data_IF_432299362455
#
_entry.id   IF_432299362455
#
_cell.length_a   1.000
_cell.length_b   1.000
_cell.length_c   1.000
_cell.angle_alpha   90.00
_cell.angle_beta   90.00
_cell.angle_gamma   90.00
#
_symmetry.space_group_name_H-M   'P 1'
#
loop_
_entity.id
_entity.type
_entity.pdbx_description
1 polymer ?
#
# COMPACT_ATOMS: atom_id res chain seq x y z
N UNK A 1 -75.08 133.35 61.67
CA UNK A 1 -76.37 133.23 61.00
C UNK A 1 -76.74 132.24 60.14
N UNK A 2 -77.50 131.26 59.98
CA UNK A 2 -77.75 130.26 58.47
C UNK A 2 -78.32 130.97 57.65
N UNK A 3 -77.74 131.49 56.64
CA UNK A 3 -79.31 131.81 55.49
C UNK A 3 -79.67 130.89 54.69
N UNK A 4 -80.74 131.00 54.90
CA UNK A 4 -82.03 130.13 54.51
C UNK A 4 -82.13 130.57 52.73
N UNK A 5 -82.44 129.57 52.10
CA UNK A 5 -82.75 130.18 50.50
C UNK A 5 -84.27 129.74 50.49
N UNK A 6 -85.38 129.48 51.40
CA UNK A 6 -86.68 129.40 51.16
C UNK A 6 -87.50 130.42 51.48
N UNK A 7 -88.45 130.74 50.56
CA UNK A 7 -89.03 131.31 50.41
C UNK A 7 -91.19 131.44 50.86
N UNK A 8 -91.45 132.08 51.09
CA UNK A 8 -92.95 131.97 51.27
C UNK A 8 -93.46 131.72 52.73
N UNK A 9 -94.46 132.00 53.56
CA UNK A 9 -94.95 132.14 54.81
C UNK A 9 -95.73 131.05 55.48
N UNK A 10 -96.31 130.18 54.45
CA UNK A 10 -97.42 129.49 55.20
C UNK A 10 -97.02 127.83 54.52
N UNK A 11 -95.88 127.59 53.23
CA UNK A 11 -95.27 126.22 53.18
C UNK A 11 -93.92 126.44 52.42
N UNK A 12 -92.86 126.82 53.30
CA UNK A 12 -91.66 127.07 52.66
C UNK A 12 -91.30 126.36 51.57
N UNK A 13 -91.32 126.76 50.59
CA UNK A 13 -90.53 125.81 49.06
C UNK A 13 -89.03 126.07 49.23
N UNK A 14 -87.83 124.98 49.13
CA UNK A 14 -86.37 125.41 49.08
C UNK A 14 -86.40 126.07 47.23
N UNK A 15 -85.74 127.13 47.28
CA UNK A 15 -85.57 127.77 46.17
C UNK A 15 -83.61 127.09 45.53
N UNK A 16 -83.41 127.44 44.40
CA UNK A 16 -82.07 127.22 43.65
C UNK A 16 -81.54 128.50 43.72
N UNK A 17 -80.28 128.25 43.99
CA UNK A 17 -79.11 129.82 44.01
C UNK A 17 -78.79 129.88 42.53
N UNK A 18 -78.93 130.43 41.53
CA UNK A 18 -78.28 130.98 40.11
C UNK A 18 -77.25 132.38 40.50
N UNK A 19 -76.43 132.38 39.25
CA UNK A 19 -75.23 132.84 39.46
C UNK A 19 -74.17 133.35 40.44
N UNK A 20 -73.94 131.45 40.67
CA UNK A 20 -72.57 131.45 41.56
C UNK A 20 -71.67 131.35 40.64
N UNK A 21 -71.14 132.12 41.03
CA UNK A 21 -69.37 132.45 40.24
C UNK A 21 -68.75 131.07 40.24
N UNK A 22 -67.96 130.67 39.85
CA UNK A 22 -66.49 129.39 40.07
C UNK A 22 -66.06 129.67 41.52
N UNK A 23 -66.15 129.59 42.23
CA UNK A 23 -65.77 129.14 44.15
C UNK A 23 -64.20 128.88 43.70
N UNK A 24 -63.46 129.73 44.80
CA UNK A 24 -61.50 129.16 44.59
C UNK A 24 -61.53 127.53 45.07
N UNK A 25 -61.40 126.66 44.50
CA UNK A 25 -61.40 125.48 44.85
C UNK A 25 -59.38 124.90 45.27
N UNK A 26 -59.75 124.91 46.38
CA UNK A 26 -58.70 125.07 47.52
C UNK A 26 -58.79 124.37 49.19
N UNK A 27 -57.79 123.98 49.84
CA UNK A 27 -58.31 123.37 50.84
C UNK A 27 -58.72 124.07 51.82
N UNK A 28 -58.65 125.73 52.34
CA UNK A 28 -58.99 126.40 53.04
C UNK A 28 -60.07 127.25 52.48
N UNK A 29 -60.59 127.31 51.42
CA UNK A 29 -61.86 127.92 50.96
C UNK A 29 -62.92 127.49 51.44
N UNK A 30 -63.56 128.32 51.34
CA UNK A 30 -64.75 128.91 51.96
C UNK A 30 -66.28 129.10 51.47
N UNK A 31 -65.92 129.32 49.94
CA UNK A 31 -66.79 129.72 48.88
C UNK A 31 -67.51 128.83 48.28
N UNK A 32 -68.37 128.85 47.87
CA UNK A 32 -69.73 128.07 47.51
C UNK A 32 -68.98 127.38 45.86
N UNK A 33 -69.11 126.25 45.77
CA UNK A 33 -68.72 125.66 44.47
C UNK A 33 -70.15 125.75 43.49
N UNK A 34 -70.30 125.99 42.39
CA UNK A 34 -70.81 125.93 41.37
C UNK A 34 -71.43 123.91 40.95
N UNK A 35 -72.19 124.57 39.60
CA UNK A 35 -72.17 123.46 39.06
C UNK A 35 -71.51 122.71 37.93
N UNK A 36 -71.15 123.95 37.23
CA UNK A 36 -69.43 123.27 36.17
C UNK A 36 -68.30 122.87 36.89
N UNK A 37 -67.75 123.32 38.27
CA UNK A 37 -67.06 122.37 38.87
C UNK A 37 -67.03 121.63 39.62
N UNK A 38 -68.41 121.43 40.25
CA UNK A 38 -68.66 119.50 40.60
C UNK A 38 -69.16 118.90 39.55
N UNK A 39 -69.40 119.02 38.24
CA UNK A 39 -69.00 118.58 36.96
C UNK A 39 -67.98 117.98 36.26
N UNK A 40 -67.24 119.17 36.54
CA UNK A 40 -65.73 118.93 35.71
C UNK A 40 -65.09 117.71 37.03
N UNK A 41 -65.13 117.62 38.09
CA UNK A 41 -64.31 116.41 39.02
C UNK A 41 -65.57 115.79 38.73
N UNK A 42 -67.06 115.41 38.71
CA UNK A 42 -67.74 114.14 38.48
C UNK A 42 -67.66 113.46 37.33
N UNK A 43 -67.08 114.67 35.91
CA UNK A 43 -65.77 113.52 34.62
C UNK A 43 -65.18 113.09 35.12
N UNK A 44 -63.84 113.29 35.40
CA UNK A 44 -62.49 112.58 35.98
C UNK A 44 -62.94 111.74 36.84
N UNK A 45 -64.05 111.55 37.58
CA UNK A 45 -64.38 110.42 38.87
C UNK A 45 -64.86 109.48 37.34
N UNK A 46 -65.34 109.64 36.40
CA UNK A 46 -66.02 109.14 35.57
C UNK A 46 -65.27 108.41 34.60
N UNK A 47 -64.27 109.09 34.63
CA UNK A 47 -62.80 108.77 33.54
C UNK A 47 -61.97 108.07 34.14
N UNK A 48 -62.12 108.03 35.47
CA UNK A 48 -61.18 107.20 36.42
C UNK A 48 -61.77 106.16 36.55
N UNK A 49 -63.28 105.87 36.94
CA UNK A 49 -64.22 104.75 36.73
C UNK A 49 -63.95 104.33 35.67
N UNK A 50 -64.03 104.31 34.36
CA UNK A 50 -63.58 103.90 33.31
C UNK A 50 -62.46 103.21 33.29
N UNK A 51 -61.81 103.33 33.62
CA UNK A 51 -60.21 103.52 33.35
C UNK A 51 -59.35 102.08 34.30
N UNK A 52 -60.04 102.55 35.39
CA UNK A 52 -59.97 101.24 36.54
C UNK A 52 -60.90 100.00 35.63
N UNK A 53 -62.11 100.29 35.09
CA UNK A 53 -62.73 99.20 34.74
C UNK A 53 -61.73 98.12 33.12
N UNK A 54 -61.00 98.94 32.60
CA UNK A 54 -60.03 98.56 31.49
C UNK A 54 -58.96 98.02 32.19
N UNK A 55 -58.54 98.56 33.14
CA UNK A 55 -57.55 97.80 33.96
C UNK A 55 -57.57 96.68 34.37
N UNK A 56 -59.09 96.75 35.03
CA UNK A 56 -59.34 95.26 35.68
C UNK A 56 -59.43 94.17 34.43
N UNK A 57 -60.12 94.61 33.19
CA UNK A 57 -60.21 93.77 32.54
C UNK A 57 -58.53 93.30 31.37
N UNK A 58 -57.93 93.98 31.74
CA UNK A 58 -56.14 93.95 31.25
C UNK A 58 -55.92 92.69 32.11
N UNK A 59 -56.23 93.25 33.46
CA UNK A 59 -55.55 92.66 34.19
C UNK A 59 -56.11 91.02 34.46
N UNK A 60 -57.34 90.85 33.93
CA UNK A 60 -58.25 89.38 33.84
C UNK A 60 -57.92 88.83 32.38
N UNK A 61 -57.15 89.21 31.91
CA UNK A 61 -56.98 89.02 30.63
C UNK A 61 -55.39 88.64 30.66
N UNK A 62 -54.56 89.08 31.42
CA UNK A 62 -53.06 88.88 31.42
C UNK A 62 -53.02 87.58 32.20
N UNK A 63 -54.34 87.10 33.52
CA UNK A 63 -54.31 86.29 34.44
C UNK A 63 -54.70 85.14 33.57
N UNK A 64 -55.70 84.89 32.69
CA UNK A 64 -56.10 84.50 31.69
C UNK A 64 -54.60 83.45 30.68
N UNK A 65 -54.00 84.45 30.19
CA UNK A 65 -52.75 84.18 29.58
C UNK A 65 -51.73 83.49 30.26
N UNK A 66 -51.27 84.14 31.52
CA UNK A 66 -50.58 83.65 32.28
C UNK A 66 -51.35 81.80 33.26
N UNK A 67 -52.34 81.77 32.86
CA UNK A 67 -52.73 80.76 33.44
C UNK A 67 -52.73 79.54 31.83
N UNK A 68 -52.85 79.42 31.42
CA UNK A 68 -52.23 79.28 29.40
C UNK A 68 -51.28 78.86 29.12
N UNK A 69 -50.02 80.11 29.61
CA UNK A 69 -48.80 80.02 29.37
C UNK A 69 -48.77 78.70 30.84
N UNK A 70 -48.78 78.38 31.52
CA UNK A 70 -48.59 77.81 32.64
C UNK A 70 -48.98 76.33 32.36
N UNK A 71 -50.08 75.88 31.62
CA UNK A 71 -50.49 74.85 31.34
C UNK A 71 -49.43 74.33 30.30
N UNK A 72 -49.52 75.09 28.96
CA UNK A 72 -48.19 74.72 28.10
C UNK A 72 -47.33 74.26 28.04
N UNK A 73 -46.64 75.16 29.58
CA UNK A 73 -45.12 74.84 29.95
C UNK A 73 -45.26 73.25 31.07
N UNK A 74 -46.05 73.32 31.13
CA UNK A 74 -46.13 72.07 31.99
C UNK A 74 -46.43 70.73 31.09
N UNK A 75 -47.36 71.08 29.80
CA UNK A 75 -47.17 69.99 29.35
C UNK A 75 -45.88 70.02 27.89
N UNK A 76 -45.42 70.57 27.78
CA UNK A 76 -44.06 71.02 27.26
C UNK A 76 -42.95 69.79 28.27
N UNK A 77 -42.83 70.18 29.00
CA UNK A 77 -42.01 69.37 30.31
C UNK A 77 -42.71 68.17 30.55
N UNK A 78 -43.29 67.66 30.30
CA UNK A 78 -44.19 66.48 30.35
C UNK A 78 -43.33 65.59 29.16
N UNK A 79 -43.76 66.26 28.12
CA UNK A 79 -43.65 65.97 27.13
C UNK A 79 -41.84 65.58 26.72
N UNK A 80 -41.15 66.58 27.23
CA UNK A 80 -39.65 66.14 26.99
C UNK A 80 -39.36 65.24 28.22
N UNK A 81 -40.06 65.19 29.11
CA UNK A 81 -39.72 63.64 29.85
C UNK A 81 -39.97 62.70 29.23
N UNK A 82 -41.19 62.46 28.77
CA UNK A 82 -40.86 61.10 27.99
C UNK A 82 -40.44 60.89 26.84
N UNK A 83 -39.86 61.74 26.12
CA UNK A 83 -39.26 61.90 25.05
C UNK A 83 -37.83 61.56 25.38
N UNK A 84 -37.49 62.08 26.65
CA UNK A 84 -35.78 61.36 27.37
C UNK A 84 -36.41 59.97 27.89
N UNK A 85 -36.97 59.46 28.26
CA UNK A 85 -37.46 57.75 28.75
C UNK A 85 -37.27 56.97 27.62
N UNK A 86 -37.36 57.39 26.26
CA UNK A 86 -37.27 56.74 25.18
C UNK A 86 -36.37 56.50 24.16
N UNK A 87 -35.74 57.52 24.60
CA UNK A 87 -34.03 57.89 23.55
C UNK A 87 -33.16 56.61 23.78
N UNK A 88 -32.26 57.03 22.91
CA UNK A 88 -30.91 56.14 23.16
C UNK A 88 -30.12 57.23 23.69
N UNK A 89 -29.77 57.23 25.20
CA UNK A 89 -29.14 57.93 25.99
C UNK A 89 -27.53 57.86 25.88
N UNK A 90 -26.95 59.07 25.64
CA UNK A 90 -25.52 58.87 26.02
C UNK A 90 -25.27 58.43 27.72
N UNK A 91 -24.23 57.54 27.46
CA UNK A 91 -23.86 57.20 28.62
C UNK A 91 -22.51 57.81 29.22
N UNK A 92 -22.32 58.41 29.76
CA UNK A 92 -20.89 59.40 30.00
C UNK A 92 -19.81 58.26 30.39
N UNK A 93 -20.09 56.96 31.44
CA UNK A 93 -19.15 56.21 32.13
C UNK A 93 -19.18 55.30 31.06
N UNK A 94 -19.84 54.82 30.05
CA UNK A 94 -19.46 53.75 29.56
C UNK A 94 -18.49 54.59 27.97
N UNK A 95 -18.98 55.60 27.66
CA UNK A 95 -18.66 56.39 26.34
C UNK A 95 -19.35 55.69 25.19
N UNK A 96 -20.67 55.68 25.67
CA UNK A 96 -21.25 55.62 24.69
C UNK A 96 -23.05 55.52 24.49
N UNK A 97 -23.78 55.53 23.17
CA UNK A 97 -25.05 55.35 23.54
C UNK A 97 -25.42 54.19 24.25
N UNK A 98 -26.60 54.37 25.22
CA UNK A 98 -27.46 52.79 25.80
C UNK A 98 -28.55 52.41 25.44
N UNK A 99 -28.36 51.13 24.46
CA UNK A 99 -29.59 50.48 24.47
C UNK A 99 -31.02 50.03 25.71
N UNK A 100 -30.28 50.53 26.71
CA UNK A 100 -31.19 49.86 27.19
C UNK A 100 -32.83 50.61 27.23
N UNK A 101 -33.61 50.27 28.25
CA UNK A 101 -35.21 50.77 28.20
C UNK A 101 -35.90 49.95 28.98
N UNK A 102 -36.43 51.08 29.64
CA UNK A 102 -37.25 50.13 31.12
C UNK A 102 -36.53 49.65 31.75
N UNK A 103 -37.21 47.99 32.21
CA UNK A 103 -36.02 47.31 33.16
C UNK A 103 -35.16 46.16 32.66
N UNK A 104 -35.15 46.80 31.18
CA UNK A 104 -34.04 46.08 30.51
C UNK A 104 -32.55 46.44 30.96
N UNK A 105 -31.54 45.63 31.26
CA UNK A 105 -30.04 46.27 31.15
C UNK A 105 -29.92 46.05 29.68
N UNK A 106 -30.30 45.82 28.93
CA UNK A 106 -30.20 45.43 27.17
C UNK A 106 -30.93 45.50 26.34
N UNK A 107 -31.03 46.10 25.11
CA UNK A 107 -32.60 45.55 24.63
C UNK A 107 -31.89 46.12 23.16
N UNK A 108 -32.64 44.76 21.56
CA UNK A 108 -32.20 44.71 20.27
C UNK A 108 -31.98 46.32 19.96
N UNK A 109 -31.18 46.45 18.66
CA UNK A 109 -31.47 47.69 17.67
C UNK A 109 -31.71 46.30 16.68
N UNK A 110 -32.77 46.90 15.91
CA UNK A 110 -33.75 46.04 14.75
C UNK A 110 -33.45 46.98 13.31
N UNK A 111 -33.46 46.74 12.30
CA UNK A 111 -33.69 47.58 11.11
C UNK A 111 -32.20 48.20 10.71
N UNK A 112 -31.28 47.73 11.04
CA UNK A 112 -29.84 48.05 10.98
C UNK A 112 -29.65 47.48 9.82
N UNK A 113 -29.70 48.43 8.68
CA UNK A 113 -29.07 47.85 7.02
C UNK A 113 -27.92 47.63 7.17
N UNK A 114 -27.98 46.56 6.22
CA UNK A 114 -26.19 46.36 5.95
C UNK A 114 -25.15 47.14 6.02
N UNK A 115 -24.13 46.62 6.95
CA UNK A 115 -23.24 47.43 6.53
C UNK A 115 -22.02 47.52 5.64
N UNK A 116 -21.59 48.47 4.85
CA UNK A 116 -20.23 48.14 4.36
C UNK A 116 -18.73 48.00 4.99
N UNK A 117 -18.92 46.57 4.24
CA UNK A 117 -17.67 45.99 4.91
C UNK A 117 -16.28 46.28 4.26
N UNK A 118 -15.80 46.75 4.62
CA UNK A 118 -14.96 47.99 4.54
C UNK A 118 -13.79 47.76 5.35
N UNK A 119 -12.59 47.42 5.25
CA UNK A 119 -11.59 47.41 6.59
C UNK A 119 -11.46 49.22 7.86
N UNK A 120 -11.76 50.13 7.17
CA UNK A 120 -12.24 51.22 7.98
C UNK A 120 -13.49 51.37 7.97
N UNK A 121 -14.41 50.46 7.82
CA UNK A 121 -16.04 50.70 8.19
C UNK A 121 -16.34 50.68 9.76
N UNK A 122 -17.51 51.70 10.28
CA UNK A 122 -17.47 51.98 11.58
C UNK A 122 -19.01 51.45 11.84
N UNK A 123 -19.27 51.22 11.05
CA UNK A 123 -21.29 50.86 10.30
C UNK A 123 -21.28 49.31 11.07
N UNK A 124 -22.29 49.42 12.37
CA UNK A 124 -22.64 48.40 12.90
C UNK A 124 -23.15 47.75 11.68
N UNK A 125 -22.57 46.14 11.92
CA UNK A 125 -23.36 45.15 10.94
C UNK A 125 -24.29 44.07 11.79
N UNK A 126 -24.99 43.57 10.68
CA UNK A 126 -26.71 43.09 11.21
C UNK A 126 -26.35 41.85 11.30
N UNK A 127 -27.47 40.93 11.58
CA UNK A 127 -27.42 39.14 11.88
C UNK A 127 -26.96 38.62 10.34
N UNK A 128 -27.70 38.93 9.34
CA UNK A 128 -27.72 38.52 7.86
C UNK A 128 -26.53 38.60 7.73
N UNK A 129 -25.56 39.48 7.56
CA UNK A 129 -23.92 39.94 7.27
C UNK A 129 -22.97 38.37 8.31
N UNK A 130 -23.19 38.78 9.83
CA UNK A 130 -22.87 37.66 10.44
C UNK A 130 -22.82 36.34 10.07
N UNK A 131 -24.73 36.16 9.80
CA UNK A 131 -24.75 34.93 9.95
C UNK A 131 -23.76 34.43 7.91
N UNK A 132 -23.97 35.29 6.98
CA UNK A 132 -23.24 34.44 6.10
C UNK A 132 -21.77 33.97 6.43
N UNK A 133 -20.85 35.05 7.44
CA UNK A 133 -19.56 34.58 7.97
C UNK A 133 -19.93 33.34 8.21
N UNK A 134 -20.84 32.85 9.61
CA UNK A 134 -20.71 31.96 10.01
C UNK A 134 -21.43 30.69 9.09
N UNK A 135 -21.74 30.36 7.83
CA UNK A 135 -21.93 29.77 7.16
C UNK A 135 -20.94 29.46 6.42
N UNK A 136 -20.14 29.96 6.37
CA UNK A 136 -18.67 30.04 5.04
C UNK A 136 -18.01 29.27 6.22
N UNK A 137 -17.78 29.49 7.81
CA UNK A 137 -16.67 28.79 8.71
C UNK A 137 -17.31 27.93 8.97
N UNK A 138 -19.08 27.09 8.89
CA UNK A 138 -19.20 26.27 8.58
C UNK A 138 -18.66 25.22 7.72
N UNK A 139 -19.02 25.64 6.60
CA UNK A 139 -18.75 24.69 5.61
C UNK A 139 -17.34 24.59 5.78
N UNK A 140 -16.12 25.14 6.24
CA UNK A 140 -14.82 25.25 6.32
C UNK A 140 -14.47 23.99 6.88
N UNK A 141 -15.56 23.97 8.45
CA UNK A 141 -15.17 23.16 9.36
C UNK A 141 -16.08 21.64 8.69
N UNK A 142 -16.45 21.62 7.96
CA UNK A 142 -17.19 20.60 7.29
C UNK A 142 -15.98 20.14 6.12
N UNK A 143 -15.55 20.91 5.91
CA UNK A 143 -14.15 20.47 4.87
C UNK A 143 -13.06 19.93 4.92
N UNK A 144 -13.04 20.57 6.07
CA UNK A 144 -11.41 19.77 7.49
C UNK A 144 -11.90 18.76 8.09
N UNK A 145 -12.78 18.30 8.14
CA UNK A 145 -13.44 17.31 8.47
C UNK A 145 -13.56 15.69 7.58
N UNK A 146 -13.93 16.82 6.60
CA UNK A 146 -13.91 15.38 5.35
C UNK A 146 -12.50 14.99 5.01
N UNK A 147 -11.77 16.54 4.57
CA UNK A 147 -10.23 16.30 4.18
C UNK A 147 -9.45 15.38 5.52
N UNK A 148 -9.91 15.21 6.71
CA UNK A 148 -8.87 14.39 8.22
C UNK A 148 -9.26 12.80 7.76
N UNK A 149 -11.08 12.91 7.46
CA UNK A 149 -11.27 11.27 6.74
C UNK A 149 -10.21 10.86 5.66
N UNK A 150 -10.37 11.42 4.87
CA UNK A 150 -9.39 11.25 3.57
C UNK A 150 -8.23 10.69 4.14
N UNK A 151 -7.39 11.95 4.82
CA UNK A 151 -6.25 11.58 5.39
C UNK A 151 -6.05 10.21 5.77
N UNK A 152 -6.90 10.43 6.39
CA UNK A 152 -6.96 8.46 7.88
C UNK A 152 -7.11 7.69 6.31
N UNK A 153 -7.83 7.51 5.68
CA UNK A 153 -8.54 6.86 4.37
C UNK A 153 -6.71 6.09 3.91
N UNK A 154 -5.97 7.49 3.21
CA UNK A 154 -5.14 7.50 2.46
C UNK A 154 -4.05 6.68 3.07
N UNK A 155 -3.86 6.90 4.35
CA UNK A 155 -2.56 6.31 5.90
C UNK A 155 -2.76 5.04 5.59
N UNK A 156 -4.15 4.50 5.87
CA UNK A 156 -4.59 2.80 5.80
C UNK A 156 -4.20 2.27 4.53
N UNK A 157 -4.70 3.07 3.51
CA UNK A 157 -4.11 2.31 1.96
C UNK A 157 -2.50 2.19 1.99
N UNK A 158 -2.03 3.20 2.00
CA UNK A 158 -0.57 3.08 2.18
C UNK A 158 0.20 2.26 3.46
N UNK A 159 -0.51 2.31 4.66
CA UNK A 159 0.12 0.89 5.28
C UNK A 159 -0.11 -0.50 4.54
N UNK A 160 -1.27 -0.80 3.83
CA UNK A 160 -1.93 -2.12 3.44
C UNK A 160 -0.81 -2.02 1.70
N UNK A 161 -0.59 -1.35 1.18
CA UNK A 161 0.32 -1.37 0.72
C UNK A 161 2.13 -1.73 0.68
N UNK A 162 2.10 -0.62 1.48
CA UNK A 162 3.98 -1.28 2.10
C UNK A 162 3.72 -2.55 2.84
N UNK A 163 2.92 -3.24 3.58
CA UNK A 163 2.92 -4.76 3.74
C UNK A 163 2.52 -5.65 2.48
N UNK A 164 1.71 -5.08 1.07
CA UNK A 164 1.94 -5.95 0.23
C UNK A 164 3.27 -6.03 -0.68
N UNK A 165 3.88 -4.70 -0.23
CA UNK A 165 5.63 -4.78 -1.45
C UNK A 165 6.29 -5.39 -0.16
N UNK A 166 6.25 -5.24 0.86
CA UNK A 166 7.43 -5.80 2.08
C UNK A 166 6.73 -7.69 1.33
N UNK A 167 5.95 -8.38 1.64
CA UNK A 167 5.64 -9.60 1.05
C UNK A 167 6.28 -9.82 -0.27
N UNK A 168 5.67 -8.92 -0.95
CA UNK A 168 6.09 -9.52 -2.70
C UNK A 168 7.85 -9.42 -2.62
N UNK A 169 8.45 -8.60 -1.31
CA UNK A 169 9.80 -8.49 -1.01
C UNK A 169 10.65 -9.44 -0.77
N UNK A 170 9.45 -9.80 -0.02
CA UNK A 170 10.08 -11.29 0.52
C UNK A 170 9.75 -12.77 -0.03
N UNK A 171 8.91 -12.76 -1.07
CA UNK A 171 8.48 -14.16 -1.39
C UNK A 171 8.85 -14.17 -2.72
N UNK A 172 9.37 -13.08 -3.51
CA UNK A 172 9.78 -13.59 -5.23
C UNK A 172 11.30 -13.60 -5.02
N UNK A 173 10.99 -14.74 -6.48
CA UNK A 173 13.04 -14.56 -6.87
C UNK A 173 13.51 -13.09 -6.72
N UNK A 174 14.48 -13.01 -5.78
CA UNK A 174 15.05 -11.69 -5.68
C UNK A 174 16.51 -11.82 -6.36
N UNK A 175 16.95 -10.78 -6.70
CA UNK A 175 18.18 -9.92 -7.56
C UNK A 175 18.87 -10.18 -5.78
N UNK A 176 19.88 -11.39 -6.24
CA UNK A 176 21.06 -11.05 -5.37
C UNK A 176 22.72 -10.05 -6.00
N UNK A 177 22.54 -8.76 -5.35
CA UNK A 177 23.43 -8.07 -5.58
C UNK A 177 25.12 -8.48 -5.54
N UNK A 178 24.77 -9.04 -4.64
CA UNK A 178 26.29 -9.10 -4.02
C UNK A 178 27.20 -10.62 -4.81
N UNK A 179 25.99 -11.59 -4.84
CA UNK A 179 26.50 -12.59 -6.10
C UNK A 179 26.10 -12.62 -7.74
N UNK A 180 25.03 -11.35 -7.84
CA UNK A 180 24.52 -11.29 -9.43
C UNK A 180 23.93 -11.89 -9.89
N UNK A 181 23.11 -13.14 -8.87
CA UNK A 181 21.71 -13.83 -9.79
C UNK A 181 20.67 -13.66 -9.01
N UNK A 182 19.77 -14.42 -9.72
CA UNK A 182 18.15 -14.72 -9.05
C UNK A 182 18.61 -15.42 -8.15
N UNK A 183 18.11 -15.58 -6.85
CA UNK A 183 17.93 -16.30 -5.44
C UNK A 183 16.38 -17.02 -5.45
N UNK A 184 16.81 -17.98 -5.28
CA UNK A 184 15.71 -18.85 -4.55
C UNK A 184 15.82 -19.08 -2.98
N UNK A 185 16.73 -18.46 -2.46
CA UNK A 185 16.74 -18.26 -0.95
C UNK A 185 15.17 -17.45 -0.32
N UNK A 186 14.79 -18.44 0.71
CA UNK A 186 13.41 -18.02 0.90
C UNK A 186 13.45 -18.23 2.75
N UNK A 187 12.97 -17.16 3.48
CA UNK A 187 12.93 -17.71 5.32
C UNK A 187 14.19 -18.27 5.80
N UNK A 188 14.16 -19.01 6.55
CA UNK A 188 15.60 -19.15 7.17
C UNK A 188 16.59 -20.02 6.47
N UNK A 189 16.18 -20.99 4.87
CA UNK A 189 16.54 -21.64 4.17
C UNK A 189 17.71 -21.12 3.21
N UNK A 190 18.79 -21.67 2.91
CA UNK A 190 19.37 -20.59 1.71
C UNK A 190 19.28 -21.32 0.72
N UNK A 191 18.44 -21.94 0.00
CA UNK A 191 18.11 -22.41 -1.12
C UNK A 191 16.46 -23.34 -1.26
N UNK A 192 15.71 -22.87 -2.37
CA UNK A 192 14.43 -23.25 -2.15
C UNK A 192 13.99 -24.11 -3.68
N UNK A 193 13.45 -24.96 -3.70
CA UNK A 193 12.70 -25.38 -5.40
C UNK A 193 11.85 -24.60 -6.15
N UNK A 194 12.59 -24.34 -7.39
CA UNK A 194 11.27 -23.79 -7.91
C UNK A 194 11.12 -24.63 -9.31
N UNK A 195 9.44 -24.98 -9.11
CA UNK A 195 8.67 -25.79 -9.85
C UNK A 195 7.65 -24.99 -10.63
N UNK A 196 7.07 -25.82 -11.24
CA UNK A 196 6.03 -25.50 -12.25
C UNK A 196 6.52 -25.29 -13.49
N UNK A 197 8.03 -25.58 -13.60
CA UNK A 197 8.48 -25.11 -15.16
C UNK A 197 8.41 -26.17 -16.27
N UNK A 198 7.68 -25.25 -17.22
CA UNK A 198 7.53 -26.18 -18.27
C UNK A 198 9.05 -26.00 -18.93
N UNK A 199 8.73 -27.52 -20.15
CA UNK A 199 9.79 -27.69 -20.54
C UNK A 199 10.37 -26.61 -21.67
N UNK A 200 11.83 -26.02 -20.96
CA UNK A 200 13.01 -25.69 -21.33
C UNK A 200 13.49 -25.58 -23.04
N UNK A 201 13.58 -25.22 -23.72
CA UNK A 201 14.33 -25.61 -24.94
C UNK A 201 15.69 -26.32 -25.14
N UNK A 202 15.81 -26.88 -25.78
CA UNK A 202 17.48 -27.79 -25.37
C UNK A 202 17.59 -27.71 -26.92
N UNK A 203 18.88 -26.35 -26.79
CA UNK A 203 19.39 -26.07 -28.29
C UNK A 203 20.81 -25.34 -27.16
N UNK A 204 22.00 -25.03 -27.98
CA UNK A 204 23.29 -24.86 -27.84
C UNK A 204 23.28 -23.50 -27.70
N UNK A 205 21.87 -22.57 -27.88
CA UNK A 205 21.95 -20.99 -27.44
C UNK A 205 20.85 -20.43 -26.29
N UNK A 206 20.12 -22.08 -26.09
CA UNK A 206 19.00 -21.64 -25.47
C UNK A 206 19.56 -21.09 -23.70
N UNK A 207 18.38 -20.06 -23.28
CA UNK A 207 18.76 -19.35 -21.66
C UNK A 207 17.28 -19.93 -20.95
N UNK A 208 16.75 -21.53 -21.17
CA UNK A 208 15.09 -21.31 -20.83
C UNK A 208 15.91 -22.80 -19.50
N UNK A 209 15.16 -22.13 -18.05
CA UNK A 209 15.46 -23.21 -17.63
C UNK A 209 14.97 -24.55 -17.66
N UNK A 210 15.62 -25.81 -18.01
CA UNK A 210 15.12 -27.06 -17.68
C UNK A 210 14.69 -28.05 -16.63
N UNK A 211 13.25 -28.75 -16.72
CA UNK A 211 13.13 -29.25 -15.60
C UNK A 211 13.40 -30.63 -15.16
N UNK A 212 13.21 -31.72 -14.22
CA UNK A 212 13.16 -32.55 -13.86
C UNK A 212 13.14 -33.83 -15.19
N UNK A 213 11.63 -33.49 -15.76
CA UNK A 213 11.35 -34.86 -16.79
C UNK A 213 12.23 -34.68 -18.06
N UNK A 214 12.93 -33.51 -18.64
CA UNK A 214 13.93 -33.54 -19.90
C UNK A 214 15.23 -34.38 -18.99
N UNK A 215 15.70 -33.89 -17.80
CA UNK A 215 16.56 -34.75 -17.58
C UNK A 215 16.93 -36.23 -17.32
N UNK A 216 15.49 -36.65 -16.67
CA UNK A 216 15.12 -37.94 -16.47
C UNK A 216 14.58 -38.52 -18.55
N UNK A 217 14.60 -38.27 -18.74
CA UNK A 217 14.29 -38.48 -20.47
C UNK A 217 15.39 -38.78 -21.12
N UNK A 218 16.87 -37.69 -20.47
CA UNK A 218 17.75 -37.71 -21.29
C UNK A 218 18.43 -39.17 -20.80
N UNK A 219 18.54 -39.48 -19.24
CA UNK A 219 19.30 -40.42 -18.64
C UNK A 219 18.82 -41.72 -18.89
N UNK A 220 17.05 -41.40 -18.90
CA UNK A 220 16.42 -42.67 -19.68
C UNK A 220 17.12 -43.57 -21.22
N UNK A 221 17.35 -42.32 -21.69
CA UNK A 221 17.70 -42.94 -23.00
C UNK A 221 19.04 -43.70 -23.18
N UNK A 222 19.72 -42.99 -22.28
CA UNK A 222 21.45 -43.38 -21.93
C UNK A 222 21.30 -44.95 -22.12
N UNK A 223 20.49 -45.02 -20.74
CA UNK A 223 20.40 -46.23 -20.31
C UNK A 223 19.91 -47.17 -21.18
N UNK A 224 19.15 -47.20 -21.75
CA UNK A 224 18.53 -47.96 -22.90
C UNK A 224 19.51 -48.13 -24.12
N UNK A 225 20.32 -47.36 -24.21
CA UNK A 225 21.28 -47.29 -25.26
C UNK A 225 22.53 -48.11 -24.59
N UNK A 226 22.67 -48.06 -23.13
CA UNK A 226 23.85 -49.16 -22.83
C UNK A 226 23.01 -50.53 -22.31
N UNK A 227 22.19 -50.72 -22.51
CA UNK A 227 21.36 -52.23 -22.08
C UNK A 227 22.38 -52.96 -20.79
N UNK A 228 22.30 -54.10 -20.85
CA UNK A 228 23.03 -54.58 -19.81
C UNK A 228 21.90 -54.47 -18.52
N UNK A 229 20.51 -54.19 -17.98
CA UNK A 229 20.19 -54.13 -17.42
C UNK A 229 20.48 -52.43 -16.86
N UNK A 230 21.08 -51.63 -17.54
CA UNK A 230 21.13 -50.01 -17.06
C UNK A 230 19.56 -49.31 -16.89
N UNK A 231 19.46 -48.23 -16.00
CA UNK A 231 18.25 -48.12 -15.32
C UNK A 231 18.76 -46.37 -14.71
N UNK A 232 17.37 -45.95 -14.44
CA UNK A 232 17.11 -44.70 -13.91
C UNK A 232 16.00 -45.13 -12.50
N UNK A 233 16.41 -45.10 -11.27
CA UNK A 233 15.49 -45.01 -10.61
C UNK A 233 14.28 -43.79 -10.32
N UNK A 234 13.37 -44.32 -9.72
CA UNK A 234 12.31 -42.99 -9.60
C UNK A 234 12.82 -41.83 -8.73
N UNK A 235 14.13 -42.17 -8.16
CA UNK A 235 14.67 -40.99 -7.53
C UNK A 235 15.78 -39.92 -8.48
N UNK A 236 15.45 -40.64 -9.53
CA UNK A 236 16.44 -40.12 -10.65
C UNK A 236 17.86 -40.85 -10.45
N UNK A 237 18.44 -41.75 -9.82
CA UNK A 237 19.92 -41.97 -9.30
C UNK A 237 19.54 -42.91 -10.93
N UNK A 238 20.98 -42.57 -11.84
CA UNK A 238 21.43 -43.81 -12.66
C UNK A 238 21.99 -45.16 -12.13
N UNK A 239 22.03 -46.27 -12.56
CA UNK A 239 22.06 -47.33 -12.22
C UNK A 239 22.94 -47.74 -13.52
N UNK A 240 24.09 -47.89 -14.26
CA UNK A 240 24.88 -48.00 -15.02
C UNK A 240 24.79 -50.42 -15.60
N UNK A 241 25.01 -49.90 -16.74
CA UNK A 241 24.91 -51.61 -17.32
C UNK A 241 25.88 -52.74 -16.44
N UNK A 242 25.22 -53.65 -16.64
CA UNK A 242 25.82 -55.26 -15.78
C UNK A 242 25.67 -55.88 -17.31
N UNK A 243 27.32 -55.91 -17.69
CA UNK A 243 27.81 -57.06 -18.77
C UNK A 243 28.27 -58.23 -18.49
N UNK A 244 27.89 -59.19 -18.61
CA UNK A 244 27.99 -61.04 -17.92
C UNK A 244 28.68 -61.76 -19.28
N UNK A 245 29.75 -61.80 -19.37
CA UNK A 245 31.23 -62.39 -20.24
C UNK A 245 31.71 -63.37 -19.46
N UNK A 246 31.59 -64.94 -19.98
CA UNK A 246 31.65 -66.34 -19.06
C UNK A 246 30.75 -65.59 -17.33
N UNK A 247 31.54 -66.35 -16.41
CA UNK A 247 31.50 -66.11 -15.12
C UNK A 247 31.45 -64.30 -14.41
N UNK A 248 32.26 -63.49 -14.87
CA UNK A 248 32.60 -62.13 -14.49
C UNK A 248 31.18 -61.28 -14.91
N UNK A 249 31.11 -60.60 -13.67
CA UNK A 249 30.37 -59.01 -14.57
C UNK A 249 31.47 -57.99 -14.24
N UNK A 250 30.89 -57.08 -15.82
CA UNK A 250 31.59 -55.81 -16.12
C UNK A 250 30.45 -54.67 -16.09
N UNK A 251 30.94 -53.43 -15.83
CA UNK A 251 30.07 -52.86 -15.20
C UNK A 251 30.09 -51.43 -16.77
N UNK A 252 30.95 -51.65 -17.28
CA UNK A 252 31.00 -50.56 -18.43
C UNK A 252 31.75 -51.10 -19.83
N UNK A 253 31.48 -50.76 -20.91
CA UNK A 253 31.37 -51.24 -22.33
C UNK A 253 32.68 -51.51 -22.19
N UNK A 254 33.62 -50.87 -22.19
CA UNK A 254 35.37 -50.95 -22.15
C UNK A 254 36.05 -52.58 -21.60
N UNK A 255 35.63 -52.79 -20.17
CA UNK A 255 36.12 -53.83 -19.90
C UNK A 255 35.62 -55.29 -20.43
N UNK A 256 34.27 -54.94 -20.57
CA UNK A 256 33.40 -55.87 -20.96
C UNK A 256 33.57 -55.89 -22.43
N UNK A 257 34.14 -55.26 -23.84
CA UNK A 257 34.91 -55.57 -24.76
C UNK A 257 36.14 -56.34 -24.89
N UNK A 258 37.09 -55.56 -24.19
CA UNK A 258 38.56 -56.43 -23.27
C UNK A 258 38.29 -57.56 -23.14
N UNK A 259 37.24 -57.66 -21.89
CA UNK A 259 37.23 -59.17 -21.94
C UNK A 259 36.71 -60.16 -23.05
N UNK A 260 35.83 -59.98 -23.73
CA UNK A 260 35.19 -60.50 -24.79
C UNK A 260 37.11 -60.48 -25.59
N UNK A 261 37.50 -59.80 -26.16
CA UNK A 261 38.73 -59.98 -26.89
C UNK A 261 40.00 -61.12 -25.86
N UNK A 262 39.74 -60.79 -24.71
CA UNK A 262 40.94 -62.00 -23.83
C UNK A 262 40.42 -63.09 -24.30
N UNK A 263 39.32 -63.24 -23.85
CA UNK A 263 38.64 -64.70 -24.19
C UNK A 263 38.47 -65.03 -25.49
N UNK A 264 38.56 -64.78 -26.74
CA UNK A 264 38.90 -65.09 -27.91
C UNK A 264 40.20 -65.59 -27.88
N UNK A 265 41.18 -64.98 -27.22
CA UNK A 265 42.77 -64.86 -27.55
C UNK A 265 43.13 -65.96 -26.64
N UNK A 266 42.21 -66.55 -25.47
CA UNK A 266 42.64 -67.69 -24.78
C UNK A 266 42.24 -68.97 -25.57
N UNK A 267 40.81 -68.98 -26.04
CA UNK A 267 40.25 -69.99 -27.17
C UNK A 267 40.67 -70.15 -28.24
N UNK A 268 41.43 -69.30 -29.07
CA UNK A 268 42.55 -69.59 -30.31
C UNK A 268 44.09 -70.28 -29.85
N UNK A 269 43.74 -69.55 -28.34
CA UNK A 269 45.34 -70.38 -28.18
C UNK A 269 45.78 -71.65 -27.63
N UNK A 270 44.84 -71.99 -27.58
CA UNK A 270 44.45 -74.17 -27.13
C UNK A 270 44.13 -74.54 -28.94
N UNK A 271 43.89 -74.00 -29.41
CA UNK A 271 43.41 -74.84 -30.65
C UNK A 271 44.55 -75.36 -31.41
N UNK A 272 44.21 -76.53 -32.52
CA UNK A 272 45.35 -76.75 -33.35
C UNK A 272 45.28 -76.36 -34.49
N UNK A 273 45.96 -75.28 -34.62
CA UNK A 273 45.90 -74.00 -35.71
C UNK A 273 46.62 -74.21 -36.81
N UNK A 274 46.18 -73.70 -38.20
CA UNK A 274 46.72 -74.19 -39.29
C UNK A 274 47.63 -72.73 -39.69
N UNK A 275 49.15 -73.50 -39.51
CA UNK A 275 50.22 -72.26 -39.63
C UNK A 275 50.41 -71.76 -41.14
N UNK A 276 50.14 -70.60 -41.65
CA UNK A 276 50.45 -70.33 -42.71
C UNK A 276 51.37 -70.29 -43.88
N UNK A 277 52.30 -70.13 -42.79
CA UNK A 277 53.82 -70.00 -43.24
C UNK A 277 54.43 -71.14 -43.35
N UNK A 278 53.73 -72.03 -42.07
CA UNK A 278 54.64 -73.17 -42.39
C UNK A 278 53.86 -73.79 -43.13
N UNK A 279 52.99 -73.71 -44.12
CA UNK A 279 51.87 -74.22 -44.47
C UNK A 279 51.16 -75.72 -44.09
N UNK A 280 51.26 -75.88 -42.84
CA UNK A 280 50.63 -77.24 -42.18
C UNK A 280 49.90 -76.18 -40.96
N UNK A 281 49.21 -77.60 -39.71
CA UNK A 281 48.71 -77.59 -38.48
C UNK A 281 49.88 -77.66 -37.83
N UNK A 282 49.71 -76.81 -37.11
CA UNK A 282 50.92 -76.55 -35.79
C UNK A 282 50.53 -77.41 -34.60
N UNK A 283 51.59 -78.25 -34.35
CA UNK A 283 51.04 -78.66 -33.11
C UNK A 283 51.70 -78.40 -31.76
N UNK A 284 52.23 -76.66 -32.07
CA UNK A 284 53.32 -76.25 -30.86
C UNK A 284 51.79 -75.52 -30.16
N UNK A 285 51.92 -75.91 -28.71
CA UNK A 285 51.34 -74.98 -27.73
C UNK A 285 52.26 -74.33 -26.67
N UNK A 286 51.50 -73.23 -26.25
CA UNK A 286 52.24 -72.35 -24.78
C UNK A 286 52.78 -71.30 -25.08
N UNK A 287 53.63 -70.70 -24.31
CA UNK A 287 54.12 -69.40 -24.44
C UNK A 287 55.19 -69.53 -25.16
N UNK A 288 55.76 -70.50 -25.07
CA UNK A 288 57.70 -70.72 -25.79
C UNK A 288 57.80 -71.63 -27.39
N UNK A 289 56.20 -71.84 -28.12
CA UNK A 289 55.73 -72.67 -28.98
C UNK A 289 56.35 -74.15 -29.49
N UNK A 290 56.75 -74.64 -28.12
CA UNK A 290 57.14 -76.03 -28.15
C UNK A 290 56.13 -77.11 -29.09
N UNK A 291 56.83 -78.07 -29.44
CA UNK A 291 55.82 -79.55 -29.84
C UNK A 291 55.45 -79.85 -29.10
N UNK A 292 54.00 -79.93 -28.71
CA UNK A 292 53.54 -80.84 -28.15
C UNK A 292 52.43 -82.35 -28.71
N UNK A 293 52.56 -82.90 -27.87
CA UNK A 293 52.09 -84.91 -28.00
C UNK A 293 50.68 -84.52 -28.60
N UNK A 294 50.14 -85.19 -29.61
CA UNK A 294 48.84 -85.02 -30.16
C UNK A 294 48.80 -86.42 -29.46
N UNK A 295 47.58 -86.66 -28.83
CA UNK A 295 46.87 -87.97 -27.59
C UNK A 295 45.79 -88.32 -28.19
N UNK A 296 45.03 -89.01 -27.85
CA UNK A 296 43.46 -89.74 -28.29
C UNK A 296 43.32 -90.12 -29.69
N UNK A 297 44.03 -90.15 -30.22
CA UNK A 297 44.52 -90.93 -31.89
C UNK A 297 44.06 -91.90 -32.20
N UNK A 298 43.27 -92.18 -32.56
CA UNK A 298 42.50 -93.52 -32.81
C UNK A 298 43.48 -94.36 -34.19
N UNK A 299 43.26 -95.46 -33.94
CA UNK A 299 44.29 -96.48 -34.87
C UNK A 299 43.55 -96.20 -36.25
N UNK A 300 44.39 -95.60 -37.33
CA UNK A 300 44.67 -95.40 -38.43
C UNK A 300 44.17 -96.10 -39.20
N UNK A 301 43.87 -96.02 -40.36
CA UNK A 301 43.73 -96.99 -41.95
C UNK A 301 44.77 -97.64 -41.90
N UNK A 302 45.61 -98.33 -41.83
CA UNK A 302 47.05 -99.42 -42.53
C UNK A 302 46.83 -99.87 -44.40
N UNK A 303 46.94 -98.68 -45.20
CA UNK A 303 46.88 -98.71 -46.74
C UNK A 303 48.23 -97.86 -47.37
N UNK A 304 47.95 -98.69 -48.82
CA UNK A 304 48.49 -97.81 -49.19
C UNK A 304 48.43 -96.01 -50.04
N UNK A 305 47.10 -95.88 -49.72
CA UNK A 305 46.42 -94.51 -49.77
C UNK A 305 45.92 -93.88 -48.53
N UNK A 306 46.26 -94.68 -47.91
CA UNK A 306 45.60 -93.91 -46.14
C UNK A 306 46.03 -92.52 -45.72
N UNK A 307 44.99 -91.28 -45.02
CA UNK A 307 45.46 -90.04 -44.77
C UNK A 307 45.33 -89.86 -43.87
N UNK A 308 45.29 -91.10 -43.18
CA UNK A 308 44.80 -91.42 -41.19
C UNK A 308 46.19 -91.07 -40.13
N UNK A 309 45.99 -90.31 -39.42
CA UNK A 309 47.27 -90.58 -38.77
C UNK A 309 47.71 -91.49 -38.34
N UNK A 310 48.65 -92.41 -37.96
CA UNK A 310 49.01 -93.17 -36.97
C UNK A 310 49.34 -92.98 -35.52
N UNK A 311 49.09 -93.89 -34.44
CA UNK A 311 49.16 -93.76 -33.40
C UNK A 311 49.98 -94.41 -32.86
N UNK A 312 50.93 -94.92 -31.45
CA UNK A 312 52.01 -95.65 -30.66
C UNK A 312 51.52 -96.73 -30.57
N UNK A 313 50.85 -96.88 -30.58
CA UNK A 313 49.73 -98.85 -30.74
C UNK A 313 50.61 -99.29 -31.64
N UNK A 314 49.67 -98.61 -32.87
CA UNK A 314 50.07 -99.08 -34.47
C UNK A 314 51.29 -99.19 -34.54
N UNK A 315 52.62 -98.70 -34.38
CA UNK A 315 54.29 -98.62 -34.37
C UNK A 315 54.45 -98.92 -33.84
N UNK A 316 54.36 -99.71 -32.37
CA UNK A 316 54.46 -100.40 -31.52
C UNK A 316 54.46 -102.22 -31.76
N UNK A 317 53.04 -101.92 -32.25
CA UNK A 317 52.80 -103.15 -33.38
C UNK A 317 53.36 -103.83 -34.13
N UNK A 318 54.11 -102.84 -34.93
CA UNK A 318 54.97 -103.21 -35.91
C UNK A 318 56.19 -103.58 -35.64
N UNK A 319 57.02 -102.85 -34.58
CA UNK A 319 57.69 -102.78 -33.45
C UNK A 319 58.04 -104.43 -32.90
N UNK A 320 56.85 -104.94 -32.30
CA UNK A 320 56.93 -106.28 -31.99
C UNK A 320 57.03 -107.63 -32.39
N UNK A 321 56.41 -107.18 -33.95
CA UNK A 321 56.37 -107.92 -35.44
C UNK A 321 57.53 -108.04 -35.68
N UNK A 322 58.59 -106.87 -35.62
CA UNK A 322 60.01 -106.76 -36.08
C UNK A 322 60.73 -107.92 -35.27
N UNK A 323 60.35 -107.52 -34.31
CA UNK A 323 61.19 -108.26 -32.99
C UNK A 323 60.92 -110.06 -33.05
N UNK A 324 59.96 -110.02 -33.07
CA UNK A 324 59.47 -111.69 -33.35
C UNK A 324 60.30 -112.11 -34.59
N UNK A 325 60.21 -111.38 -36.02
CA UNK A 325 60.60 -111.84 -36.57
C UNK A 325 62.52 -112.22 -36.55
N UNK A 326 63.17 -110.86 -35.88
CA UNK A 326 64.18 -111.20 -35.75
C UNK A 326 64.45 -112.28 -34.49
N UNK A 327 63.64 -112.48 -33.63
CA UNK A 327 64.16 -113.55 -32.80
C UNK A 327 65.59 -113.51 -31.86
N UNK A 328 66.28 -114.79 -31.48
CA UNK A 328 67.61 -114.38 -30.87
C UNK A 328 68.04 -113.46 -29.62
N UNK A 329 66.39 -113.22 -28.99
CA UNK A 329 66.17 -112.37 -27.28
C UNK A 329 66.37 -111.10 -27.73
N UNK A 330 65.78 -110.32 -29.23
CA UNK A 330 65.07 -109.16 -29.16
C UNK A 330 64.15 -108.88 -29.01
N UNK A 331 64.02 -107.36 -28.14
CA UNK A 331 62.92 -106.64 -27.46
C UNK A 331 62.25 -105.26 -27.80
N UNK A 332 61.01 -105.23 -27.70
CA UNK A 332 60.67 -103.61 -27.57
C UNK A 332 60.68 -102.99 -26.08
N UNK A 333 62.01 -101.97 -25.95
CA UNK A 333 61.79 -101.83 -25.07
C UNK A 333 60.70 -100.69 -24.32
N UNK A 334 60.64 -100.23 -23.24
CA UNK A 334 59.51 -99.30 -23.34
C UNK A 334 59.64 -97.97 -23.53
N UNK A 335 60.93 -97.91 -23.69
CA UNK A 335 61.25 -96.33 -24.31
C UNK A 335 61.01 -96.22 -25.70
N UNK A 336 60.32 -97.57 -26.26
CA UNK A 336 60.03 -97.73 -27.55
C UNK A 336 61.61 -98.11 -28.72
N UNK A 337 62.17 -97.97 -28.08
CA UNK A 337 63.97 -98.45 -29.01
C UNK A 337 63.48 -99.94 -28.76
N UNK A 338 64.68 -100.48 -30.12
CA UNK A 338 64.93 -101.98 -29.63
C UNK A 338 66.27 -102.57 -29.28
N UNK A 339 66.03 -103.88 -28.61
CA UNK A 339 66.92 -104.25 -28.04
C UNK A 339 67.64 -105.47 -29.17
N UNK A 340 69.20 -104.86 -29.67
CA UNK A 340 69.25 -106.02 -30.85
C UNK A 340 69.33 -107.78 -30.32
N UNK A 341 68.79 -108.40 -31.54
CA UNK A 341 69.16 -110.50 -31.37
C UNK A 341 70.39 -110.40 -30.91
N UNK A 342 70.83 -111.48 -30.27
CA UNK A 342 71.98 -112.54 -30.26
C UNK A 342 72.05 -113.79 -30.79
N UNK A 343 72.70 -114.05 -32.02
CA UNK A 343 72.64 -115.71 -32.29
C UNK A 343 74.07 -115.82 -32.38
N UNK A 344 74.00 -116.62 -31.84
CA UNK A 344 75.15 -117.25 -31.23
C UNK A 344 75.65 -118.25 -32.35
N UNK A 345 76.81 -118.35 -32.80
CA UNK A 345 77.13 -119.38 -34.30
C UNK A 345 78.59 -119.28 -33.62
N UNK A 346 78.75 -120.86 -33.69
CA UNK A 346 80.13 -121.19 -33.26
C UNK A 346 80.63 -120.56 -31.70
N UNK A 347 80.33 -120.21 -31.03
CA UNK A 347 80.48 -119.68 -29.76
C UNK A 347 81.00 -118.32 -30.01
N UNK A 348 80.83 -117.41 -31.01
CA UNK A 348 80.64 -115.90 -31.02
C UNK A 348 79.30 -115.33 -31.65
N UNK A 349 79.16 -114.52 -31.08
CA UNK A 349 77.22 -113.44 -31.05
C UNK A 349 77.78 -112.56 -31.99
N UNK A 350 76.76 -112.39 -32.47
CA UNK A 350 76.30 -111.38 -33.40
C UNK A 350 75.40 -110.65 -33.34
N UNK A 351 74.78 -109.70 -33.36
CA UNK A 351 74.10 -108.54 -33.40
C UNK A 351 72.74 -108.27 -34.32
N UNK A 352 73.25 -108.85 -35.49
CA UNK A 352 72.41 -108.66 -36.99
C UNK A 352 72.25 -110.14 -37.71
#
# INVERSE_FOLDING_TARGET
>A
GKYSAAHGTSSPTASVITDVADGTISASSKDAVNGSQLKATNDDVEANTANIATNTSNIATNTANIATNTTNITNLTDSVGDLQADALLWNETKKAFSAAHGQDTTSKITNVKDADLTADSTDAVNGSQLKTTNDAVATNTTNIANNTSNIATNTTNISNLTETVTNLGEDALKWDKDNGVFTAAHGNNTANKITNILDGTVTATSSDAINGSQLYDLSSNIATYFGGNASVNTDGVFTGPTYKIGETNYYNVGDALAAINSSFSTSLGDALLWDATAGKFSAKHGTNGDASVITDVADGEISDSSSDAVNGSQLHGVSSYVVDALGGGAEVNADGTITAPTYTIANADYDN
#
